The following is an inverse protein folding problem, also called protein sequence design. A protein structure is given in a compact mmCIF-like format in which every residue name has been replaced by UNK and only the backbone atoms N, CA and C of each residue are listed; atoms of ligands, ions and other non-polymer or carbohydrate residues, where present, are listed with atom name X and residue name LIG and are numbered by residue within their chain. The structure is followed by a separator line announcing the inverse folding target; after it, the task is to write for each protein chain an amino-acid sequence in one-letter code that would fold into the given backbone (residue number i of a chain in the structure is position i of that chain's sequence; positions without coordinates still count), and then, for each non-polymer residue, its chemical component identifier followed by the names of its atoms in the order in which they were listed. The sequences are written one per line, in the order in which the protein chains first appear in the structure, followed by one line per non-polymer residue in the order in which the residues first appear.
data_IF_879800214067
#
_entry.id   IF_879800214067
#
_cell.length_a   1.000
_cell.length_b   1.000
_cell.length_c   1.000
_cell.angle_alpha   90.00
_cell.angle_beta   90.00
_cell.angle_gamma   90.00
#
_symmetry.space_group_name_H-M   'P 1'
#
loop_
_entity.id
_entity.type
_entity.pdbx_description
1 polymer ?
#
# COMPACT_ATOMS: atom_id res chain seq x y z
N UNK A 1 85.07 -12.92 -13.29
CA UNK A 1 84.51 -12.11 -11.99
C UNK A 1 83.38 -11.42 -12.45
N UNK A 2 82.02 -11.41 -12.25
CA UNK A 2 81.13 -10.66 -12.61
C UNK A 2 80.93 -9.34 -11.66
N UNK A 3 81.62 -7.89 -11.76
CA UNK A 3 81.25 -7.27 -10.86
C UNK A 3 79.68 -6.66 -10.85
N UNK A 4 79.08 -6.43 -10.02
CA UNK A 4 77.81 -5.94 -9.60
C UNK A 4 77.68 -4.46 -9.67
N UNK A 5 76.77 -4.21 -10.32
CA UNK A 5 77.07 -2.48 -10.83
C UNK A 5 76.95 -1.82 -9.18
N UNK A 6 77.54 -0.97 -8.68
CA UNK A 6 77.41 0.10 -7.31
C UNK A 6 76.12 0.58 -7.60
N UNK A 7 74.84 0.39 -6.89
CA UNK A 7 73.65 1.12 -6.81
C UNK A 7 73.86 2.24 -5.95
N UNK A 8 73.68 3.23 -7.27
CA UNK A 8 73.53 4.93 -6.97
C UNK A 8 72.94 5.23 -6.18
N UNK A 9 72.69 5.91 -4.92
CA UNK A 9 71.52 6.27 -3.97
C UNK A 9 70.95 7.30 -4.18
N UNK A 10 70.01 6.95 -4.64
CA UNK A 10 68.45 7.70 -4.70
C UNK A 10 68.15 9.10 -3.51
N UNK A 11 68.30 9.81 -4.29
CA UNK A 11 67.86 10.98 -2.47
C UNK A 11 66.75 10.41 -2.17
N UNK A 12 66.12 11.00 -1.25
CA UNK A 12 65.30 10.65 -0.73
C UNK A 12 63.43 11.40 -1.32
N UNK A 13 64.14 12.78 -1.81
CA UNK A 13 63.24 13.56 -2.41
C UNK A 13 62.63 13.01 -4.01
N UNK A 14 63.86 12.57 -4.29
CA UNK A 14 63.20 11.73 -5.39
C UNK A 14 62.41 10.31 -5.48
N UNK A 15 62.75 9.74 -4.64
CA UNK A 15 62.04 8.79 -3.94
C UNK A 15 60.53 9.20 -3.47
N UNK A 16 60.46 10.16 -2.80
CA UNK A 16 58.75 10.62 -2.72
C UNK A 16 58.69 11.18 -3.84
N UNK A 17 58.68 11.54 -4.67
CA UNK A 17 58.59 12.04 -6.07
C UNK A 17 58.03 10.96 -6.99
N UNK A 18 58.82 9.70 -6.91
CA UNK A 18 58.65 8.81 -7.45
C UNK A 18 57.26 8.35 -6.94
N UNK A 19 57.32 7.89 -5.87
CA UNK A 19 56.16 7.27 -5.19
C UNK A 19 54.79 7.89 -5.48
N UNK A 20 54.69 9.41 -5.31
CA UNK A 20 53.50 9.96 -5.61
C UNK A 20 53.02 10.04 -6.79
N UNK A 21 54.36 10.20 -7.84
CA UNK A 21 53.95 9.88 -9.62
C UNK A 21 53.12 8.24 -9.66
N UNK A 22 53.96 7.33 -9.51
CA UNK A 22 53.26 5.89 -9.31
C UNK A 22 52.28 5.20 -8.37
N UNK A 23 52.66 5.54 -7.37
CA UNK A 23 51.64 4.90 -6.51
C UNK A 23 50.11 5.68 -6.06
N UNK A 24 50.28 6.96 -5.97
CA UNK A 24 49.07 7.78 -5.42
C UNK A 24 48.36 7.72 -6.13
N UNK A 25 48.09 7.67 -7.92
CA UNK A 25 46.73 7.38 -8.78
C UNK A 25 46.34 5.81 -8.31
N UNK A 26 47.31 4.73 -7.84
CA UNK A 26 46.65 3.79 -8.03
C UNK A 26 45.99 3.17 -6.78
N UNK A 27 46.72 4.19 -5.63
CA UNK A 27 45.59 4.34 -4.27
C UNK A 27 44.54 4.95 -4.32
N UNK A 28 44.91 6.01 -4.95
CA UNK A 28 42.89 6.52 -4.88
C UNK A 28 42.46 6.03 -6.28
N UNK A 29 42.58 5.26 -7.04
CA UNK A 29 42.04 4.44 -7.83
C UNK A 29 41.09 2.71 -6.98
N UNK A 30 42.42 2.52 -6.27
CA UNK A 30 41.95 1.51 -5.25
C UNK A 30 40.74 2.03 -4.52
N UNK A 31 40.76 3.21 -3.93
CA UNK A 31 40.10 3.99 -2.70
C UNK A 31 38.86 3.75 -3.69
N UNK A 32 38.66 4.84 -4.34
CA UNK A 32 37.36 4.91 -5.12
C UNK A 32 36.91 3.40 -5.35
N UNK A 33 37.63 2.71 -5.86
CA UNK A 33 36.72 1.20 -6.67
C UNK A 33 36.04 0.89 -4.94
N UNK A 34 36.98 0.65 -3.70
CA UNK A 34 36.56 0.10 -2.41
C UNK A 34 34.91 0.99 -2.26
N UNK A 35 35.35 2.41 -2.08
CA UNK A 35 34.04 3.15 -1.84
C UNK A 35 33.03 2.86 -2.14
N UNK A 36 33.16 2.69 -4.13
CA UNK A 36 31.94 2.48 -4.94
C UNK A 36 31.38 1.24 -4.63
N UNK A 37 32.38 -0.15 -4.31
CA UNK A 37 31.96 -1.32 -3.53
C UNK A 37 30.98 -1.22 -2.22
N UNK A 38 31.72 -0.14 -1.56
CA UNK A 38 31.59 -0.20 0.20
C UNK A 38 29.78 0.38 -0.59
N UNK A 39 29.61 1.40 -0.99
CA UNK A 39 28.60 2.46 -1.76
C UNK A 39 27.52 1.17 -1.90
N UNK A 40 27.75 0.16 -3.41
CA UNK A 40 27.01 -0.53 -4.04
C UNK A 40 26.30 -1.53 -2.61
N UNK A 41 27.56 -1.86 -1.80
CA UNK A 41 26.91 -2.75 -0.67
C UNK A 41 25.60 -2.45 0.37
N UNK A 42 26.29 -1.06 0.82
CA UNK A 42 25.03 -0.41 1.52
C UNK A 42 23.88 -0.28 0.24
N UNK A 43 23.62 0.41 -0.82
CA UNK A 43 22.18 0.62 -1.27
C UNK A 43 21.72 -0.66 -1.42
N UNK A 44 22.65 -1.46 -2.23
CA UNK A 44 22.11 -2.97 -2.33
C UNK A 44 21.34 -3.83 -1.11
N UNK A 45 21.46 -3.56 0.20
CA UNK A 45 21.47 -3.90 1.40
C UNK A 45 19.91 -2.76 1.83
N UNK A 46 19.34 -1.82 1.06
CA UNK A 46 18.37 -1.15 1.08
C UNK A 46 17.25 -1.92 0.65
N UNK A 47 16.28 -2.67 1.47
CA UNK A 47 15.60 -3.91 0.89
C UNK A 47 14.32 -2.54 0.22
N UNK A 48 13.80 -3.41 -1.12
CA UNK A 48 12.95 -2.97 -2.10
C UNK A 48 11.75 -2.47 -1.23
N UNK A 49 11.37 -1.06 -1.62
CA UNK A 49 9.77 -0.73 -0.86
C UNK A 49 8.95 -1.36 -1.63
N UNK A 50 7.93 -2.10 -1.16
CA UNK A 50 6.83 -2.49 -2.15
C UNK A 50 5.31 -1.03 -2.07
N UNK A 51 5.24 -0.38 -2.91
CA UNK A 51 4.46 0.30 -2.77
C UNK A 51 2.82 -0.30 -2.30
N UNK A 52 1.86 0.37 -1.51
CA UNK A 52 1.03 -0.32 -0.98
C UNK A 52 -0.24 0.93 -1.17
N UNK A 53 -1.49 0.73 -1.02
CA UNK A 53 -2.58 1.57 -1.12
C UNK A 53 -3.42 1.67 0.22
N UNK A 54 -3.52 2.79 1.04
CA UNK A 54 -4.55 2.28 1.99
C UNK A 54 -6.24 2.50 1.46
N UNK A 55 -6.68 1.18 1.71
CA UNK A 55 -8.15 0.69 1.42
C UNK A 55 -8.61 1.01 2.60
N UNK A 56 -10.29 1.26 2.27
CA UNK A 56 -11.56 1.43 3.07
C UNK A 56 -12.45 0.27 2.87
N UNK A 57 -12.91 0.10 3.49
CA UNK A 57 -14.28 -0.89 3.73
C UNK A 57 -15.45 -0.65 2.62
N UNK A 58 -15.71 -1.52 2.06
CA UNK A 58 -17.27 -1.07 1.31
C UNK A 58 -18.10 -2.43 1.51
N UNK A 59 -19.18 -1.77 2.10
CA UNK A 59 -20.43 -2.54 2.45
C UNK A 59 -21.68 -1.84 2.21
N UNK A 60 -22.28 -3.19 1.35
CA UNK A 60 -23.91 -2.89 0.74
C UNK A 60 -24.49 -3.19 1.49
N UNK A 61 -25.30 -2.09 1.62
CA UNK A 61 -26.78 -2.21 2.12
C UNK A 61 -27.77 -3.02 1.37
N UNK A 62 -28.08 -4.54 1.62
CA UNK A 62 -28.95 -5.46 1.42
C UNK A 62 -30.45 -5.29 1.95
N UNK A 63 -31.52 -5.50 0.89
CA UNK A 63 -32.59 -6.05 1.67
C UNK A 63 -32.56 -6.97 2.53
N UNK A 64 -33.36 -7.16 4.27
CA UNK A 64 -33.45 -8.49 4.62
C UNK A 64 -34.66 -9.26 4.20
N UNK A 65 -35.93 -8.66 3.32
CA UNK A 65 -36.93 -9.10 2.83
C UNK A 65 -37.38 -8.44 1.61
N UNK A 66 -38.28 -10.07 1.20
CA UNK A 66 -38.46 -9.02 -0.50
C UNK A 66 -39.74 -7.85 0.01
N UNK A 67 -39.97 -6.77 -0.79
CA UNK A 67 -40.59 -5.77 -1.02
C UNK A 67 -40.53 -4.78 -1.63
N UNK A 68 -41.60 -3.99 -1.68
CA UNK A 68 -41.34 -2.45 -2.96
C UNK A 68 -40.78 -1.69 -1.90
N UNK A 69 -39.84 -0.90 -2.78
CA UNK A 69 -38.43 0.25 -1.79
C UNK A 69 -39.28 1.38 -1.85
N UNK A 70 -39.85 1.40 -0.13
CA UNK A 70 -41.00 2.99 -0.27
C UNK A 70 -40.03 3.96 -0.34
N UNK A 71 -38.76 4.32 0.57
CA UNK A 71 -37.85 5.14 0.49
C UNK A 71 -36.29 4.83 0.20
N UNK A 72 -35.82 5.79 -0.08
CA UNK A 72 -34.55 5.83 -0.06
C UNK A 72 -34.27 6.85 0.07
N UNK A 73 -33.66 7.26 1.70
CA UNK A 73 -34.02 8.43 2.89
C UNK A 73 -32.48 9.23 2.71
N UNK A 74 -32.40 9.89 2.18
CA UNK A 74 -31.13 11.32 1.97
C UNK A 74 -31.40 12.58 1.60
N UNK A 75 -32.53 12.43 0.94
CA UNK A 75 -33.00 14.18 0.69
C UNK A 75 -34.57 14.50 0.33
N UNK A 76 -35.03 15.24 0.20
CA UNK A 76 -36.73 15.62 0.04
C UNK A 76 -37.21 14.77 -1.65
N UNK A 77 -35.90 14.27 -2.58
CA UNK A 77 -36.71 14.06 -3.60
C UNK A 77 -36.54 12.11 -3.51
N UNK A 78 -36.05 11.79 -2.90
CA UNK A 78 -36.20 10.43 -1.98
C UNK A 78 -35.36 9.29 -2.91
N UNK A 79 -34.29 10.23 -3.25
CA UNK A 79 -32.57 9.26 -3.60
C UNK A 79 -31.93 10.25 -2.53
N UNK A 80 -30.53 9.26 -2.81
CA UNK A 80 -29.33 9.92 -1.68
C UNK A 80 -28.89 10.25 -3.00
N UNK A 81 -27.79 11.24 -2.81
CA UNK A 81 -26.82 11.82 -3.47
C UNK A 81 -25.57 11.05 -3.83
N UNK A 82 -25.00 10.82 -4.61
CA UNK A 82 -23.54 10.08 -5.09
C UNK A 82 -22.82 10.85 -4.31
N UNK A 83 -21.77 10.73 -3.02
CA UNK A 83 -21.21 10.85 -2.53
C UNK A 83 -21.29 11.67 -0.96
N UNK A 84 -23.06 11.29 -0.61
CA UNK A 84 -23.07 11.71 0.63
C UNK A 84 -22.72 11.49 1.52
N UNK A 85 -22.53 11.75 2.81
CA UNK A 85 -22.44 11.28 3.94
C UNK A 85 -23.10 10.57 4.90
N UNK A 86 -22.46 9.28 5.40
CA UNK A 86 -24.03 8.74 5.82
C UNK A 86 -23.32 7.97 7.12
N UNK A 87 -23.75 8.70 8.42
CA UNK A 87 -23.26 7.55 9.75
C UNK A 87 -24.16 6.40 10.13
N UNK A 88 -23.32 5.88 10.77
CA UNK A 88 -23.70 4.50 10.94
C UNK A 88 -25.38 4.67 11.97
N UNK A 89 -26.39 3.71 11.67
CA UNK A 89 -26.93 3.39 12.80
C UNK A 89 -28.30 4.58 11.84
N UNK A 90 -27.58 5.65 10.75
CA UNK A 90 -28.70 6.58 10.17
C UNK A 90 -29.69 5.55 9.38
N UNK A 91 -30.96 6.39 8.85
CA UNK A 91 -31.84 5.59 8.17
C UNK A 91 -31.29 5.39 6.67
N UNK A 92 -31.04 4.38 5.98
CA UNK A 92 -30.80 4.63 4.97
C UNK A 92 -31.43 4.17 3.04
N UNK A 93 -32.57 3.15 3.90
CA UNK A 93 -33.86 2.80 3.11
C UNK A 93 -34.68 2.13 3.46
N UNK A 94 -36.15 2.07 3.21
CA UNK A 94 -36.72 1.55 3.90
C UNK A 94 -37.76 0.78 2.65
N UNK A 95 -38.43 -0.45 3.05
CA UNK A 95 -38.91 -1.58 2.17
C UNK A 95 -40.05 -2.04 3.12
N UNK A 96 -40.95 -2.06 1.87
CA UNK A 96 -42.64 -2.38 2.24
C UNK A 96 -42.47 -3.92 1.89
N UNK A 97 -42.83 -4.80 3.68
CA UNK A 97 -42.98 -6.15 3.10
C UNK A 97 -44.29 -6.45 2.37
N UNK A 98 -43.45 -7.43 1.26
CA UNK A 98 -44.44 -8.07 0.52
C UNK A 98 -45.64 -9.48 1.44
N UNK A 99 -44.89 -9.69 2.33
CA UNK A 99 -45.94 -11.37 3.73
C UNK A 99 -45.95 -10.33 4.79
N UNK A 100 -47.09 -9.61 5.10
CA UNK A 100 -47.62 -9.52 5.89
C UNK A 100 -48.63 -7.44 5.57
N UNK A 101 -49.30 -7.40 5.81
CA UNK A 101 -49.82 -6.19 5.71
C UNK A 101 -49.49 -5.24 6.87
N UNK A 102 -48.98 -3.95 6.21
CA UNK A 102 -48.24 -2.71 7.02
C UNK A 102 -47.10 -3.13 7.67
N UNK A 103 -46.03 -4.00 7.38
CA UNK A 103 -44.54 -4.13 7.81
C UNK A 103 -43.64 -3.16 6.90
N UNK A 104 -43.66 -2.17 7.11
CA UNK A 104 -41.96 -1.66 6.74
C UNK A 104 -40.62 -2.58 7.82
N UNK A 105 -39.59 -2.41 6.83
CA UNK A 105 -38.53 -2.38 7.73
C UNK A 105 -37.64 -1.62 7.50
N UNK A 106 -37.14 -0.68 8.47
CA UNK A 106 -36.53 0.52 8.08
C UNK A 106 -34.92 -0.33 8.39
N UNK A 107 -33.97 0.03 6.93
CA UNK A 107 -32.63 -0.55 6.80
C UNK A 107 -31.81 0.76 7.24
N UNK A 108 -31.09 0.71 8.55
CA UNK A 108 -30.14 1.29 8.66
C UNK A 108 -28.38 1.27 7.99
N UNK A 109 -27.71 2.55 8.54
CA UNK A 109 -26.28 2.42 7.43
C UNK A 109 -25.51 1.29 8.13
N UNK A 110 -24.61 0.63 7.97
CA UNK A 110 -23.99 -0.76 8.79
C UNK A 110 -22.78 0.46 9.11
N UNK A 111 -22.11 1.16 8.23
CA UNK A 111 -20.93 2.06 8.75
C UNK A 111 -20.68 3.62 8.35
N UNK A 112 -20.21 4.25 9.34
CA UNK A 112 -19.95 5.85 8.98
C UNK A 112 -19.17 5.67 7.50
N UNK A 113 -19.45 6.22 6.77
CA UNK A 113 -19.05 6.40 4.97
C UNK A 113 -19.26 7.44 4.26
N UNK A 114 -19.87 6.98 2.82
CA UNK A 114 -19.81 7.57 1.98
C UNK A 114 -20.34 6.85 1.13
N UNK A 115 -21.84 7.39 0.57
CA UNK A 115 -22.51 6.72 -0.62
C UNK A 115 -21.95 6.71 -1.98
N UNK A 116 -21.25 5.48 -2.43
CA UNK A 116 -20.31 5.29 -3.81
C UNK A 116 -21.50 4.97 -5.00
N UNK A 117 -22.68 4.49 -4.52
CA UNK A 117 -23.15 3.46 -5.46
C UNK A 117 -25.11 3.60 -4.47
N UNK A 118 -25.55 3.46 -5.59
CA UNK A 118 -27.32 3.63 -5.36
C UNK A 118 -28.09 2.70 -6.44
N UNK A 119 -28.11 1.44 -6.29
CA UNK A 119 -28.21 0.55 -6.87
C UNK A 119 -30.18 0.13 -7.00
N UNK A 120 -31.08 0.51 -5.66
CA UNK A 120 -32.51 0.57 -6.00
C UNK A 120 -32.97 2.18 -6.39
N UNK A 121 -34.26 1.97 -6.64
CA UNK A 121 -34.98 3.21 -6.82
C UNK A 121 -36.39 2.98 -6.29
N UNK A 122 -36.99 4.08 -5.64
CA UNK A 122 -38.09 4.57 -5.11
C UNK A 122 -39.19 3.69 -6.11
N UNK A 123 -40.37 2.97 -5.12
CA UNK A 123 -41.44 2.51 -5.63
C UNK A 123 -40.97 0.59 -6.65
N UNK A 124 -39.40 0.41 -6.40
CA UNK A 124 -39.24 -0.41 -7.20
C UNK A 124 -39.33 -1.62 -6.36
N UNK A 125 -39.66 -2.95 -6.98
CA UNK A 125 -39.74 -4.09 -6.63
C UNK A 125 -38.32 -4.83 -5.95
N UNK A 126 -37.66 -4.79 -4.95
CA UNK A 126 -36.14 -5.39 -4.45
C UNK A 126 -36.52 -7.01 -3.66
N UNK A 127 -35.98 -7.69 -4.17
CA UNK A 127 -35.48 -9.03 -3.59
C UNK A 127 -34.90 -8.93 -2.22
N UNK A 128 -35.00 -9.88 -1.53
CA UNK A 128 -34.14 -10.62 -0.19
C UNK A 128 -33.05 -10.53 -0.69
N UNK A 129 -31.90 -10.16 -0.22
CA UNK A 129 -30.44 -10.25 -0.45
C UNK A 129 -29.82 -9.20 -1.51
N UNK A 130 -30.41 -8.49 -2.19
CA UNK A 130 -30.37 -7.68 -2.91
C UNK A 130 -30.01 -5.99 -2.81
N UNK A 131 -28.92 -5.82 -3.10
CA UNK A 131 -27.94 -4.54 -2.67
C UNK A 131 -29.21 -3.07 -3.25
N UNK A 132 -29.68 -2.45 -2.21
CA UNK A 132 -30.02 -0.86 -2.57
C UNK A 132 -28.98 -0.05 -2.92
N UNK A 133 -28.33 0.03 -1.57
CA UNK A 133 -26.82 1.03 -1.98
C UNK A 133 -25.73 0.25 -1.43
N UNK A 134 -24.60 1.05 -1.54
CA UNK A 134 -23.37 0.93 -1.05
C UNK A 134 -22.68 2.31 -0.67
N UNK A 135 -21.87 1.88 0.81
CA UNK A 135 -21.07 3.22 1.23
C UNK A 135 -19.44 2.28 1.48
N UNK A 136 -18.55 2.91 1.44
CA UNK A 136 -17.39 2.97 1.92
C UNK A 136 -17.34 3.95 2.67
N UNK A 137 -16.31 3.38 3.42
CA UNK A 137 -16.05 4.12 4.90
C UNK A 137 -15.16 4.85 4.72
N UNK A 138 -15.72 6.15 5.56
CA UNK A 138 -14.47 7.11 5.74
C UNK A 138 -13.50 7.19 6.27
N UNK A 139 -13.33 5.48 7.05
CA UNK A 139 -12.11 5.55 8.02
C UNK A 139 -10.95 4.72 7.26
N UNK A 140 -9.72 4.58 7.23
CA UNK A 140 -8.64 3.69 6.92
C UNK A 140 -9.19 2.14 7.70
N UNK A 141 -8.98 1.61 7.02
CA UNK A 141 -9.11 -0.30 7.48
C UNK A 141 -8.29 -0.85 7.13
N UNK A 142 -7.24 -0.40 6.00
CA UNK A 142 -6.18 -1.82 5.40
C UNK A 142 -5.40 -1.24 4.79
N UNK A 143 -4.12 -1.81 4.75
CA UNK A 143 -3.39 -1.25 3.36
C UNK A 143 -3.41 -2.61 2.43
N UNK A 144 -3.10 -2.32 1.37
CA UNK A 144 -2.93 -3.41 0.32
C UNK A 144 -1.59 -2.84 -0.37
N UNK A 145 -0.63 -4.46 -0.69
CA UNK A 145 0.39 -3.88 -1.56
C UNK A 145 0.37 -5.20 -2.07
N UNK A 146 1.25 -5.32 -3.37
CA UNK A 146 1.62 -6.68 -4.25
C UNK A 146 2.97 -6.85 -3.98
N UNK A 147 3.16 -7.74 -3.95
CA UNK A 147 4.58 -8.38 -2.96
C UNK A 147 4.82 -9.19 -4.52
N UNK A 148 6.41 -8.68 -5.50
CA UNK A 148 6.66 -9.57 -6.71
C UNK A 148 6.57 -10.61 -6.53
N UNK A 149 6.12 -11.75 -7.00
CA UNK A 149 6.79 -13.23 -7.38
C UNK A 149 8.15 -13.58 -7.79
N UNK A 150 9.12 -13.27 -7.18
CA UNK A 150 10.18 -13.56 -7.97
C UNK A 150 10.99 -14.65 -7.36
N UNK A 151 10.30 -15.78 -6.99
CA UNK A 151 10.74 -17.23 -6.60
C UNK A 151 11.22 -17.06 -5.31
N UNK A 152 11.43 -15.96 -4.47
CA UNK A 152 11.56 -15.75 -2.98
C UNK A 152 9.91 -16.69 -2.37
N UNK A 153 10.23 -17.39 -0.90
CA UNK A 153 8.97 -18.17 -0.14
C UNK A 153 8.06 -16.33 0.03
N UNK A 154 7.10 -16.88 0.00
CA UNK A 154 6.08 -15.78 0.45
C UNK A 154 6.64 -15.03 1.60
N UNK A 155 5.99 -13.97 2.01
CA UNK A 155 5.66 -13.43 3.32
C UNK A 155 4.78 -14.37 4.36
N UNK A 156 5.12 -14.82 5.81
CA UNK A 156 3.68 -14.89 6.16
C UNK A 156 3.37 -14.01 7.22
N UNK A 157 1.84 -14.54 7.42
CA UNK A 157 1.23 -13.65 7.60
C UNK A 157 1.57 -13.52 9.28
N UNK A 158 1.16 -12.29 10.30
CA UNK A 158 1.80 -12.05 11.78
C UNK A 158 3.00 -11.80 11.09
N UNK A 159 3.93 -11.82 10.28
CA UNK A 159 5.34 -10.64 9.97
C UNK A 159 4.96 -9.21 10.13
N UNK A 160 5.72 -8.82 11.08
CA UNK A 160 6.11 -7.18 11.31
C UNK A 160 6.68 -6.29 9.90
N UNK A 161 6.10 -5.27 10.07
CA UNK A 161 6.68 -4.76 8.41
C UNK A 161 6.37 -3.26 8.81
N UNK A 162 7.45 -2.59 8.39
CA UNK A 162 7.39 -1.36 8.61
C UNK A 162 6.59 -0.10 7.22
N UNK A 163 5.91 0.58 7.98
CA UNK A 163 4.97 1.64 6.81
C UNK A 163 5.06 2.89 6.73
N UNK A 164 5.43 3.56 5.94
CA UNK A 164 5.61 5.19 6.04
C UNK A 164 4.20 5.76 4.61
N UNK A 165 4.37 7.08 5.45
CA UNK A 165 3.62 7.60 3.77
C UNK A 165 4.44 8.28 3.09
N UNK A 166 3.90 7.82 1.36
CA UNK A 166 4.76 8.54 0.71
C UNK A 166 4.16 10.10 0.35
N UNK A 167 5.64 10.50 0.19
CA UNK A 167 5.57 11.99 0.51
C UNK A 167 5.90 12.68 1.69
N UNK A 168 5.49 11.66 2.98
CA UNK A 168 5.51 12.11 4.40
C UNK A 168 6.27 12.34 5.28
N UNK A 169 7.85 12.44 4.45
CA UNK A 169 9.15 12.18 5.32
C UNK A 169 9.74 10.98 5.56
N UNK A 170 10.66 10.68 6.14
CA UNK A 170 11.49 9.43 6.91
C UNK A 170 11.06 8.69 8.03
N UNK A 171 9.41 9.01 8.29
CA UNK A 171 8.93 8.47 9.48
C UNK A 171 8.10 7.26 9.26
N UNK A 172 8.68 6.05 9.73
CA UNK A 172 8.44 4.62 9.76
C UNK A 172 7.99 4.43 10.92
N UNK A 173 6.29 3.64 10.52
CA UNK A 173 5.60 2.82 11.73
C UNK A 173 5.46 1.45 11.42
N UNK A 174 5.35 0.79 12.66
CA UNK A 174 5.12 -0.09 12.90
C UNK A 174 4.10 -0.97 12.66
N UNK A 175 3.70 -2.20 11.42
CA UNK A 175 2.62 -2.63 10.97
C UNK A 175 2.66 -4.14 11.00
N UNK A 176 1.93 -5.06 10.60
CA UNK A 176 1.46 -6.55 11.07
C UNK A 176 1.26 -7.17 9.54
N UNK A 177 1.52 -8.27 8.78
CA UNK A 177 0.49 -8.90 7.70
C UNK A 177 -0.26 -9.32 8.44
N UNK A 178 -1.91 -9.12 7.87
CA UNK A 178 -3.06 -9.42 8.32
C UNK A 178 -3.37 -11.17 7.13
N UNK A 179 -2.85 -11.05 6.12
CA UNK A 179 -3.04 -12.01 5.16
C UNK A 179 -2.55 -11.66 4.17
N UNK A 180 -2.62 -12.66 3.28
CA UNK A 180 -1.85 -12.97 1.59
C UNK A 180 -2.94 -13.63 1.02
N UNK A 181 -3.22 -13.01 -0.25
CA UNK A 181 -3.97 -13.65 -1.41
C UNK A 181 -3.49 -15.08 -2.10
N UNK A 182 -3.96 -15.98 -2.64
CA UNK A 182 -3.59 -17.31 -3.22
C UNK A 182 -2.92 -16.82 -4.07
N UNK A 183 -3.30 -16.15 -5.02
CA UNK A 183 -3.27 -15.77 -6.16
C UNK A 183 -2.18 -14.42 -6.34
N UNK A 184 -1.78 -14.75 -7.62
CA UNK A 184 -0.84 -13.14 -8.13
C UNK A 184 -1.96 -12.71 -8.66
N UNK A 185 -2.08 -11.14 -8.41
CA UNK A 185 -2.58 -10.18 -9.03
C UNK A 185 -1.97 -8.95 -9.90
N UNK A 186 -2.27 -8.50 -10.63
CA UNK A 186 -1.81 -7.40 -11.39
C UNK A 186 -2.18 -6.47 -10.83
N UNK A 187 -1.94 -5.75 -9.94
CA UNK A 187 -2.30 -3.91 -9.64
C UNK A 187 -1.93 -2.78 -10.65
N UNK A 188 -2.46 -1.95 -11.04
CA UNK A 188 -1.72 -0.38 -10.99
C UNK A 188 -2.18 0.60 -9.98
N UNK A 189 -0.46 0.41 -9.58
CA UNK A 189 -0.50 1.55 -8.55
C UNK A 189 -0.18 2.83 -9.47
N UNK A 190 -1.20 3.99 -9.21
CA UNK A 190 -1.04 5.27 -9.75
C UNK A 190 -0.67 5.85 -8.59
N UNK A 191 0.83 6.36 -9.02
CA UNK A 191 2.35 6.78 -8.39
C UNK A 191 2.56 8.24 -8.52
N UNK A 192 1.96 9.11 -10.07
CA UNK A 192 1.85 10.13 -10.15
C UNK A 192 3.46 10.25 -10.83
N UNK A 193 4.54 9.53 -10.60
CA UNK A 193 5.27 9.38 -10.98
C UNK A 193 5.42 8.80 -12.42
N UNK A 194 5.45 7.20 -12.51
CA UNK A 194 5.45 6.35 -13.32
C UNK A 194 4.53 5.81 -14.67
N UNK A 195 3.36 6.69 -14.90
CA UNK A 195 2.26 6.88 -15.04
C UNK A 195 1.16 5.79 -14.78
N UNK A 196 1.55 4.81 -13.68
CA UNK A 196 0.61 3.61 -13.00
C UNK A 196 1.98 2.37 -13.35
N UNK A 197 2.77 2.21 -12.89
CA UNK A 197 3.62 0.89 -12.75
C UNK A 197 2.31 -0.25 -12.31
N UNK A 198 2.28 -0.98 -13.15
CA UNK A 198 1.91 -2.09 -13.29
C UNK A 198 2.51 -3.37 -12.27
N UNK A 199 1.84 -3.22 -11.47
CA UNK A 199 2.77 -4.69 -10.11
C UNK A 199 1.89 -5.72 -10.08
N UNK A 200 2.97 -6.78 -10.72
CA UNK A 200 2.08 -8.21 -10.79
C UNK A 200 3.04 -9.33 -9.56
N UNK A 201 2.31 -9.09 -8.49
CA UNK A 201 2.87 -9.85 -7.04
C UNK A 201 1.40 -10.39 -6.40
N UNK A 202 1.95 -10.78 -5.23
CA UNK A 202 0.89 -11.91 -4.42
C UNK A 202 0.61 -10.38 -3.60
N UNK A 203 -1.25 -10.47 -3.35
CA UNK A 203 -1.77 -9.08 -2.84
C UNK A 203 -1.53 -9.18 -1.08
N UNK A 204 -0.69 -8.75 -0.48
CA UNK A 204 -0.80 -8.56 0.57
C UNK A 204 -1.33 -7.69 1.69
N UNK A 205 -1.90 -7.87 2.40
CA UNK A 205 -2.85 -7.20 3.22
C UNK A 205 -2.40 -6.41 4.61
N UNK A 206 -2.43 -5.76 4.76
CA UNK A 206 -1.14 -4.96 5.79
C UNK A 206 -2.33 -4.41 7.13
N UNK A 207 -2.40 -4.46 8.40
CA UNK A 207 -2.82 -3.96 9.40
C UNK A 207 -2.67 -2.36 9.38
N UNK A 208 -3.28 -1.33 9.84
CA UNK A 208 -2.96 0.04 9.83
C UNK A 208 -2.09 0.46 11.38
N UNK A 209 -1.05 0.94 10.71
CA UNK A 209 -0.59 1.55 11.80
C UNK A 209 -1.17 2.78 12.34
N UNK A 210 -0.74 2.96 14.38
CA UNK A 210 -1.83 4.15 15.15
C UNK A 210 -0.97 5.04 14.80
N UNK A 211 0.39 5.02 14.56
CA UNK A 211 1.11 6.31 14.31
C UNK A 211 1.29 6.88 13.23
N UNK A 212 0.34 7.10 11.92
CA UNK A 212 0.25 7.64 10.97
C UNK A 212 -1.03 8.00 10.84
N UNK A 213 -0.88 9.64 10.01
CA UNK A 213 -2.23 9.44 10.02
C UNK A 213 -3.05 9.46 8.38
N UNK A 214 -3.49 8.17 8.46
CA UNK A 214 -3.33 7.91 6.92
C UNK A 214 -4.90 7.75 6.53
N UNK A 215 -5.42 8.59 5.35
CA UNK A 215 -6.61 8.76 4.43
C UNK A 215 -6.92 7.64 3.55
N UNK A 216 -8.18 6.79 3.14
CA UNK A 216 -8.99 5.75 2.24
C UNK A 216 -7.93 6.57 0.62
N UNK A 217 -7.15 6.00 -0.14
CA UNK A 217 -6.39 6.00 -1.15
C UNK A 217 -4.95 6.85 -0.91
N UNK A 218 -4.71 6.93 0.18
CA UNK A 218 -3.27 7.45 0.38
C UNK A 218 -2.21 6.39 -0.07
N UNK A 219 -1.02 6.49 -0.82
CA UNK A 219 -0.35 5.78 -1.18
C UNK A 219 0.95 5.57 0.01
N UNK A 220 1.39 4.37 0.58
CA UNK A 220 2.25 4.39 1.25
C UNK A 220 4.06 3.32 0.70
N UNK A 221 4.70 3.63 1.39
CA UNK A 221 5.71 2.61 1.18
C UNK A 221 5.38 1.75 2.24
N UNK A 222 6.15 0.29 2.09
CA UNK A 222 6.13 -1.34 2.63
C UNK A 222 7.08 -1.51 2.68
N UNK A 223 8.17 -1.86 3.77
CA UNK A 223 9.35 -2.46 3.77
C UNK A 223 9.15 -3.46 4.57
N UNK A 224 9.88 -4.10 4.31
CA UNK A 224 9.79 -5.92 4.61
C UNK A 224 11.04 -6.17 5.35
N UNK A 225 11.04 -6.97 6.58
CA UNK A 225 12.47 -6.99 7.35
C UNK A 225 13.22 -7.85 6.67
N UNK A 226 14.60 -7.77 6.63
CA UNK A 226 16.15 -8.43 5.74
C UNK A 226 15.55 -9.79 6.30
N UNK A 227 15.44 -10.78 5.53
CA UNK A 227 15.33 -12.45 5.59
C UNK A 227 13.65 -12.42 5.28
N UNK A 228 12.37 -12.35 5.08
CA UNK A 228 11.50 -12.37 4.69
C UNK A 228 12.32 -11.96 3.14
N UNK A 229 11.46 -13.16 2.31
CA UNK A 229 11.91 -13.55 1.07
C UNK A 229 11.18 -12.40 0.14
N UNK A 230 11.35 -11.53 -0.84
CA UNK A 230 10.81 -10.74 -1.39
C UNK A 230 10.99 -11.07 -2.92
#
# INVERSE_FOLDING_TARGET
MNARPERIPIPSAQRWENFRERVLPAICLAATLAACGWLWQQQGRVAPFVHGEVGAEIVDVRSPVDGRLEAIEGQPNGQWPLFAPISSGAMAARVEQAIGKDSSVDLPAPIDGVVTKVSGLPGQWIGRGETILQIASSKPTFITCHVPDNGSKPPEPGTMVAVRLRGGGNRWAAAEIEGIGPIVASATIYDGTSGGATTRGLPVRITLPTDLPLKPGTLVDVRFPPGTPM
#
